data_IF_969298050819
#
_entry.id   IF_969298050819
#
_cell.length_a   1.000
_cell.length_b   1.000
_cell.length_c   1.000
_cell.angle_alpha   90.00
_cell.angle_beta   90.00
_cell.angle_gamma   90.00
#
_symmetry.space_group_name_H-M   'P 1'
#
loop_
_entity.id
_entity.type
_entity.pdbx_description
1 polymer ?
#
# COMPACT_ATOMS: atom_id res chain seq x y z
N UNK A 1 -3.46 -0.99 9.64
CA UNK A 1 -3.55 0.21 8.58
C UNK A 1 -3.92 0.36 7.08
N UNK A 2 -4.58 0.98 6.82
CA UNK A 2 -4.70 1.03 4.76
C UNK A 2 -4.45 2.32 4.31
N UNK A 3 -3.99 2.38 3.46
CA UNK A 3 -3.37 3.59 2.73
C UNK A 3 -3.78 3.50 1.39
N UNK A 4 -4.56 4.34 0.90
CA UNK A 4 -5.23 4.93 -0.73
C UNK A 4 -3.73 5.67 -1.11
N UNK A 5 -3.34 5.26 -2.47
CA UNK A 5 -2.72 5.42 -3.25
C UNK A 5 -3.18 6.57 -4.67
N UNK A 6 -4.50 6.36 -4.71
CA UNK A 6 -5.30 7.11 -5.46
C UNK A 6 -4.84 8.41 -5.75
N UNK A 7 -4.92 9.26 -7.46
CA UNK A 7 -4.40 10.19 -7.73
C UNK A 7 -4.56 11.55 -7.19
N UNK A 8 -5.68 12.08 -6.36
CA UNK A 8 -5.30 13.22 -5.06
C UNK A 8 -4.78 13.05 -3.89
N UNK A 9 -4.25 11.55 -3.60
CA UNK A 9 -3.06 11.78 -2.43
C UNK A 9 -2.01 12.11 -2.31
N UNK A 10 -1.32 12.55 -1.31
CA UNK A 10 -0.41 13.46 -1.00
C UNK A 10 0.80 12.12 -1.98
N UNK A 11 1.02 10.99 -1.71
CA UNK A 11 1.22 9.87 -2.53
C UNK A 11 0.66 9.29 -3.76
N UNK A 12 0.54 8.95 -5.00
CA UNK A 12 -0.27 8.46 -5.62
C UNK A 12 0.45 7.34 -6.33
N UNK A 13 -0.16 6.58 -6.76
CA UNK A 13 0.60 5.36 -7.92
C UNK A 13 -0.47 5.32 -9.21
N UNK A 14 -0.89 6.25 -9.38
CA UNK A 14 -2.43 6.42 -10.22
C UNK A 14 -3.57 6.17 -9.46
N UNK A 15 -3.41 4.88 -9.59
CA UNK A 15 -4.23 3.95 -8.61
C UNK A 15 -3.73 2.61 -7.58
N UNK A 16 -3.92 2.90 -6.54
CA UNK A 16 -3.66 1.83 -5.47
C UNK A 16 -3.48 2.02 -4.29
N UNK A 17 -3.02 1.16 -3.19
CA UNK A 17 -2.88 1.29 -1.84
C UNK A 17 -2.17 0.26 -1.12
N UNK A 18 -2.13 0.39 -0.09
CA UNK A 18 -1.11 -0.69 1.08
C UNK A 18 -1.66 -0.67 2.36
N UNK A 19 -1.80 -2.07 2.94
CA UNK A 19 -2.40 -2.22 3.87
C UNK A 19 -1.37 -2.61 4.63
N UNK A 20 -0.85 -2.35 6.08
CA UNK A 20 0.35 -2.21 7.16
C UNK A 20 -0.08 -3.16 8.30
N UNK A 21 0.66 -3.88 8.88
CA UNK A 21 0.21 -4.60 9.74
C UNK A 21 1.36 -5.09 10.67
N UNK A 22 1.67 -5.17 12.13
CA UNK A 22 2.70 -5.65 13.01
C UNK A 22 2.45 -7.05 13.25
N UNK A 23 1.60 -7.47 13.28
CA UNK A 23 1.17 -8.97 13.04
C UNK A 23 1.57 -9.71 12.04
N UNK A 24 2.65 -10.46 11.57
CA UNK A 24 3.22 -11.65 11.08
C UNK A 24 1.96 -12.66 10.20
N UNK A 25 1.31 -13.03 10.91
CA UNK A 25 0.20 -14.07 10.60
C UNK A 25 -0.80 -13.17 9.83
N UNK A 26 -1.04 -12.25 10.42
CA UNK A 26 -2.03 -11.55 9.61
C UNK A 26 -1.48 -10.69 7.89
N UNK A 27 -0.47 -10.53 8.19
CA UNK A 27 0.77 -9.96 6.94
C UNK A 27 0.78 -11.38 5.75
N UNK A 28 0.81 -12.62 6.65
CA UNK A 28 1.29 -13.99 5.83
C UNK A 28 -0.52 -14.65 4.94
N UNK A 29 -1.36 -14.11 5.57
CA UNK A 29 -2.85 -14.33 4.95
C UNK A 29 -3.51 -13.12 4.01
N UNK A 30 -2.98 -11.48 4.39
CA UNK A 30 -2.92 -10.53 3.56
C UNK A 30 -2.41 -10.85 2.32
N UNK A 31 -1.20 -11.00 2.44
CA UNK A 31 -0.35 -11.81 1.36
C UNK A 31 -1.07 -13.02 0.11
N UNK A 32 -1.36 -13.93 0.52
CA UNK A 32 -2.31 -15.10 0.17
C UNK A 32 -2.97 -14.55 -0.57
N UNK A 33 -4.36 -13.21 0.19
CA UNK A 33 -5.59 -12.96 -0.06
C UNK A 33 -5.47 -12.07 -1.44
N UNK A 34 -4.04 -11.30 -1.69
CA UNK A 34 -3.78 -10.15 -2.64
C UNK A 34 -3.49 -10.97 -4.02
N UNK A 35 -3.22 -12.36 -3.94
CA UNK A 35 -2.51 -12.87 -5.06
C UNK A 35 -3.68 -14.20 -4.99
N UNK A 36 -4.78 -14.33 -5.74
CA UNK A 36 -5.02 -15.50 -5.53
C UNK A 36 -5.63 -16.44 -4.58
N UNK A 37 -4.72 -16.79 -3.80
CA UNK A 37 -4.75 -17.62 -2.33
C UNK A 37 -3.73 -17.69 -2.80
N UNK A 38 -3.29 -18.06 -3.98
CA UNK A 38 -1.68 -18.88 -4.49
C UNK A 38 -0.46 -18.74 -3.19
N UNK A 39 0.13 -19.88 -3.30
CA UNK A 39 1.84 -19.96 -2.60
C UNK A 39 2.75 -20.71 -2.97
N UNK A 40 3.69 -20.69 -3.39
CA UNK A 40 5.03 -21.56 -3.61
C UNK A 40 5.93 -22.17 -2.29
N UNK A 41 5.40 -21.16 -1.21
CA UNK A 41 6.05 -21.33 0.10
C UNK A 41 5.62 -23.26 0.62
N UNK A 42 6.96 -24.35 1.02
CA UNK A 42 6.47 -25.39 1.38
C UNK A 42 5.49 -25.19 2.75
N UNK A 43 6.41 -24.27 3.26
CA UNK A 43 5.77 -24.73 4.90
C UNK A 43 3.95 -23.99 5.02
N UNK A 44 3.52 -23.46 3.58
CA UNK A 44 2.06 -23.00 3.74
C UNK A 44 1.30 -24.37 2.85
N UNK A 45 1.85 -25.25 2.20
CA UNK A 45 1.25 -26.05 1.61
C UNK A 45 0.77 -27.30 2.35
N UNK A 46 -0.27 -27.86 1.85
CA UNK A 46 -0.45 -28.98 2.54
C UNK A 46 -0.27 -30.37 1.84
N UNK A 47 0.08 -30.43 0.87
CA UNK A 47 1.20 -31.37 -0.30
C UNK A 47 2.33 -31.17 0.02
N UNK A 48 3.52 -31.88 -0.87
CA UNK A 48 4.33 -31.92 -1.08
C UNK A 48 4.44 -31.22 -2.57
N UNK A 49 5.66 -30.67 -3.19
CA UNK A 49 6.03 -29.71 -4.60
C UNK A 49 6.34 -30.94 -5.77
N UNK A 50 4.97 -31.30 -6.65
CA UNK A 50 5.88 -31.50 -7.86
C UNK A 50 6.73 -31.35 -8.77
N UNK A 51 7.02 -30.05 -8.56
CA UNK A 51 8.57 -29.81 -8.66
C UNK A 51 8.28 -28.28 -8.62
N UNK A 52 9.86 -27.61 -9.29
CA UNK A 52 9.91 -26.32 -9.56
C UNK A 52 8.97 -24.88 -10.07
N UNK A 53 8.00 -25.54 -11.10
CA UNK A 53 7.20 -24.84 -11.38
C UNK A 53 5.67 -25.00 -10.63
N UNK A 54 5.36 -26.01 -9.64
CA UNK A 54 4.56 -26.24 -8.69
C UNK A 54 4.22 -24.63 -8.06
N UNK A 55 2.76 -24.75 -7.77
CA UNK A 55 2.30 -23.54 -6.81
C UNK A 55 0.89 -24.29 -6.11
N UNK A 56 0.66 -23.90 -4.94
CA UNK A 56 -0.50 -24.35 -4.40
C UNK A 56 -1.81 -23.31 -4.33
N UNK A 57 -3.00 -23.07 -4.58
CA UNK A 57 -4.13 -22.45 -3.80
C UNK A 57 -4.48 -23.29 -2.98
N UNK A 58 -3.91 -22.11 -1.65
CA UNK A 58 -4.29 -22.71 -0.24
C UNK A 58 -5.65 -21.91 0.52
N UNK A 59 -5.71 -21.07 -0.04
CA UNK A 59 -7.19 -20.14 0.23
C UNK A 59 -7.52 -19.59 -1.42
N UNK A 60 -9.22 -18.94 -0.66
CA UNK A 60 -9.99 -18.20 -2.34
C UNK A 60 -9.17 -16.74 -1.82
N UNK A 61 -8.55 -16.34 -2.66
CA UNK A 61 -8.14 -15.07 -2.65
C UNK A 61 -8.33 -14.40 -3.76
N UNK A 62 -8.17 -12.98 -4.01
CA UNK A 62 -8.44 -11.97 -4.89
C UNK A 62 -7.08 -11.81 -5.80
N UNK A 63 -7.64 -10.65 -6.85
CA UNK A 63 -6.74 -10.31 -7.89
C UNK A 63 -6.20 -8.44 -7.58
N UNK A 64 -5.58 -8.30 -5.90
CA UNK A 64 -5.64 -6.75 -5.94
C UNK A 64 -3.79 -6.49 -6.03
N UNK A 65 -3.39 -7.54 -6.90
CA UNK A 65 -1.72 -6.84 -6.96
C UNK A 65 -1.52 -5.58 -7.61
N UNK A 66 -0.66 -5.00 -7.00
CA UNK A 66 -0.05 -3.64 -7.78
C UNK A 66 0.44 -4.33 -8.77
N UNK A 67 0.48 -3.73 -10.00
CA UNK A 67 1.90 -3.20 -10.86
C UNK A 67 2.86 -2.91 -10.53
N UNK A 68 4.36 -3.41 -11.16
CA UNK A 68 5.77 -3.03 -11.26
C UNK A 68 5.84 -1.13 -11.59
N UNK A 69 4.87 -0.79 -12.50
CA UNK A 69 4.59 0.37 -13.33
C UNK A 69 4.06 1.57 -11.58
N UNK A 70 3.14 1.51 -11.07
CA UNK A 70 1.83 1.53 -9.88
C UNK A 70 3.56 1.43 -9.06
N UNK A 71 4.13 0.47 -8.88
CA UNK A 71 5.24 0.44 -7.93
C UNK A 71 6.04 1.62 -8.28
N UNK A 72 6.79 1.57 -9.48
CA UNK A 72 7.85 2.20 -10.06
C UNK A 72 7.69 3.97 -9.50
N UNK A 73 6.30 4.46 -9.77
CA UNK A 73 5.79 5.83 -9.42
C UNK A 73 5.50 6.22 -8.06
N UNK A 74 4.81 5.19 -7.10
CA UNK A 74 5.07 5.01 -5.97
C UNK A 74 6.36 5.20 -4.75
N UNK A 75 7.71 4.60 -5.15
CA UNK A 75 8.28 4.30 -5.26
C UNK A 75 9.04 5.89 -5.61
N UNK A 76 9.02 6.45 -6.65
CA UNK A 76 9.40 7.93 -7.14
C UNK A 76 8.62 8.84 -5.73
N UNK A 77 7.54 8.36 -5.84
CA UNK A 77 6.61 9.38 -4.73
C UNK A 77 7.47 9.96 -3.47
N UNK A 78 7.68 8.47 -2.59
CA UNK A 78 8.14 8.60 -1.20
C UNK A 78 9.09 8.97 -1.43
N UNK A 79 10.22 8.83 -2.04
CA UNK A 79 11.09 9.58 -2.31
C UNK A 79 11.45 11.22 -2.12
N UNK A 80 10.19 11.72 -2.46
CA UNK A 80 9.54 13.34 -2.15
C UNK A 80 8.81 13.30 -1.00
N UNK A 81 8.26 12.55 -0.25
CA UNK A 81 7.38 12.58 0.68
C UNK A 81 7.48 13.79 1.49
N UNK A 82 9.07 13.73 2.34
CA UNK A 82 9.40 14.18 3.30
C UNK A 82 8.89 16.22 2.59
N UNK A 83 9.28 16.27 1.01
CA UNK A 83 9.26 17.57 0.47
C UNK A 83 7.84 18.25 0.51
N UNK A 84 6.70 17.36 0.32
CA UNK A 84 5.44 17.11 -0.27
C UNK A 84 4.92 18.03 1.30
N UNK A 85 5.14 17.18 2.51
CA UNK A 85 4.40 17.82 3.54
C UNK A 85 4.90 18.45 4.49
N UNK A 86 6.42 19.07 4.13
CA UNK A 86 6.73 20.11 4.52
C UNK A 86 6.35 21.37 4.29
N UNK A 87 6.09 21.47 2.41
CA UNK A 87 5.30 22.59 1.76
C UNK A 87 3.82 22.46 2.47
N UNK A 88 3.16 21.60 2.70
CA UNK A 88 1.47 21.35 2.88
C UNK A 88 1.82 21.59 4.38
N UNK A 89 2.30 22.01 5.08
CA UNK A 89 2.44 22.57 6.55
C UNK A 89 2.87 23.68 6.51
N UNK A 90 3.50 24.49 5.53
CA UNK A 90 4.17 26.00 4.97
C UNK A 90 2.55 26.20 4.94
N UNK A 91 2.19 25.97 3.97
CA UNK A 91 0.85 26.46 3.34
C UNK A 91 -0.81 26.41 4.48
N UNK A 92 -0.35 25.28 5.06
CA UNK A 92 -1.46 25.24 6.27
C UNK A 92 -0.85 26.22 7.36
N UNK A 93 -0.06 26.58 7.91
CA UNK A 93 0.39 27.81 8.63
C UNK A 93 0.02 29.17 8.19
N UNK A 94 0.73 29.58 6.92
CA UNK A 94 0.11 30.56 6.24
C UNK A 94 -1.38 30.89 6.38
N UNK A 95 -2.28 29.53 5.97
CA UNK A 95 -3.72 29.91 6.39
C UNK A 95 -4.23 30.35 8.04
N UNK A 96 -3.74 29.42 8.47
CA UNK A 96 -3.62 29.58 9.95
C UNK A 96 -3.60 31.41 10.39
N UNK A 97 -1.77 31.58 10.31
CA UNK A 97 -1.62 32.86 10.33
C UNK A 97 -2.33 34.04 10.08
N UNK A 98 -2.96 34.09 8.91
CA UNK A 98 -3.76 35.10 7.95
C UNK A 98 -5.44 34.78 7.91
N UNK A 99 -5.81 33.83 8.46
CA UNK A 99 -7.56 33.84 8.73
C UNK A 99 -7.24 33.72 10.19
N UNK A 100 -6.43 34.33 11.24
CA UNK A 100 -6.45 33.77 12.28
C UNK A 100 -7.87 35.10 13.27
N UNK A 101 -7.72 36.17 12.45
CA UNK A 101 -8.62 37.37 13.27
C UNK A 101 -10.28 36.77 12.01
N UNK A 102 -10.57 36.17 11.83
CA UNK A 102 -11.63 35.58 10.61
C UNK A 102 -12.73 34.87 11.31
N UNK A 103 -13.91 34.97 11.43
CA UNK A 103 -14.86 33.92 11.96
C UNK A 103 -14.82 33.27 11.32
N UNK A 104 -13.98 32.41 11.18
CA UNK A 104 -14.00 30.95 10.78
C UNK A 104 -14.17 30.31 11.42
N UNK A 105 -14.42 29.45 11.72
CA UNK A 105 -15.20 27.74 12.34
C UNK A 105 -14.15 26.39 11.82
#
# INVERSE_FOLDING_TARGET
>A
AVFSFHPVKIVTTAEGGMALTNDDELATRLGLLRSHGITREASLMTQPMDGPWYYQQVALGYNYRMTDMQAALGVSQVARLTQYVKRRHEIADRYSTLLANLPLT
#
